data_IF_665531991401
#
_entry.id   IF_665531991401
#
_cell.length_a   1.000
_cell.length_b   1.000
_cell.length_c   1.000
_cell.angle_alpha   90.00
_cell.angle_beta   90.00
_cell.angle_gamma   90.00
#
_symmetry.space_group_name_H-M   'P 1'
#
loop_
_entity.id
_entity.type
_entity.pdbx_description
1 polymer ?
#
# COMPACT_ATOMS: atom_id res chain seq x y z
N UNK A 1 -14.98 -15.46 -3.86
CA UNK A 1 -14.56 -13.99 -4.10
C UNK A 1 -13.35 -13.88 -4.48
N UNK A 2 -13.07 -13.06 -5.35
CA UNK A 2 -12.07 -12.60 -5.66
C UNK A 2 -10.94 -12.22 -4.19
N UNK A 3 -9.48 -12.43 -4.15
CA UNK A 3 -8.90 -12.81 -3.22
C UNK A 3 -7.89 -11.55 -3.54
N UNK A 4 -7.38 -10.61 -2.74
CA UNK A 4 -6.45 -9.64 -3.35
C UNK A 4 -5.56 -10.71 -3.43
N UNK A 5 -4.85 -10.49 -4.49
CA UNK A 5 -2.90 -11.07 -5.11
C UNK A 5 -2.36 -11.13 -3.65
N UNK A 6 -1.65 -12.02 -3.20
CA UNK A 6 -0.57 -12.03 -2.38
C UNK A 6 0.96 -11.02 -2.27
N UNK A 7 1.38 -11.22 -1.23
CA UNK A 7 3.36 -10.90 -1.21
C UNK A 7 3.71 -12.41 -0.81
N UNK A 8 4.25 -12.72 -1.23
CA UNK A 8 5.11 -13.39 -0.83
C UNK A 8 6.45 -13.13 -0.52
N UNK A 9 6.67 -12.48 -0.33
CA UNK A 9 8.31 -11.66 0.57
C UNK A 9 8.04 -11.97 2.03
N UNK A 10 9.03 -12.20 2.48
CA UNK A 10 9.43 -13.13 4.25
C UNK A 10 8.83 -14.12 3.92
N UNK A 11 7.96 -14.84 3.58
CA UNK A 11 7.53 -16.61 3.53
C UNK A 11 8.45 -17.27 3.29
N UNK A 12 8.07 -18.37 4.14
CA UNK A 12 9.36 -19.76 4.07
C UNK A 12 8.80 -20.89 3.40
N UNK A 13 9.47 -21.43 2.30
CA UNK A 13 9.21 -22.30 1.35
C UNK A 13 10.35 -23.22 1.77
N UNK A 14 9.48 -24.60 2.20
CA UNK A 14 10.22 -26.05 2.65
C UNK A 14 10.00 -26.02 1.47
N UNK A 15 11.08 -27.47 1.71
CA UNK A 15 11.56 -28.61 0.60
C UNK A 15 10.86 -29.86 1.48
N UNK A 16 10.65 -30.86 0.32
CA UNK A 16 10.14 -31.91 0.85
C UNK A 16 10.65 -32.66 1.41
N UNK A 17 9.77 -32.85 2.43
CA UNK A 17 10.36 -33.86 4.01
C UNK A 17 11.52 -33.16 4.54
N UNK A 18 11.75 -32.27 5.03
CA UNK A 18 13.27 -31.34 5.61
C UNK A 18 12.89 -30.44 6.70
N UNK A 19 13.85 -30.04 7.48
CA UNK A 19 13.86 -28.91 8.36
C UNK A 19 14.59 -27.63 7.41
N UNK A 20 14.90 -28.10 6.23
CA UNK A 20 15.37 -26.81 5.56
C UNK A 20 14.17 -25.93 4.83
N UNK A 21 14.56 -24.52 4.88
CA UNK A 21 13.58 -23.71 4.12
C UNK A 21 14.73 -23.03 3.60
N UNK A 22 13.65 -22.03 2.60
CA UNK A 22 14.21 -20.62 1.38
C UNK A 22 13.41 -19.52 2.25
N UNK A 23 13.90 -18.71 2.18
CA UNK A 23 13.04 -16.97 2.56
C UNK A 23 13.26 -16.53 1.19
N UNK A 24 11.99 -16.58 0.47
CA UNK A 24 11.43 -15.48 -0.55
C UNK A 24 11.97 -13.88 -0.18
N UNK A 25 12.66 -13.13 -0.74
CA UNK A 25 13.46 -11.88 -0.29
C UNK A 25 13.66 -10.91 -1.08
N UNK A 26 12.55 -11.40 -2.86
CA UNK A 26 12.82 -10.54 -3.72
C UNK A 26 11.69 -11.55 -4.34
N UNK A 27 10.88 -10.40 -5.06
CA UNK A 27 9.40 -10.74 -5.72
C UNK A 27 9.49 -9.29 -6.82
N UNK A 28 9.07 -9.85 -7.98
CA UNK A 28 8.06 -8.64 -9.00
C UNK A 28 7.73 -9.03 -10.01
N UNK A 29 6.71 -7.98 -10.54
CA UNK A 29 5.51 -9.00 -11.17
C UNK A 29 6.16 -9.14 -12.80
N UNK A 30 5.79 -10.17 -12.81
CA UNK A 30 5.58 -10.83 -14.11
C UNK A 30 4.88 -10.94 -15.47
N UNK A 31 4.02 -9.78 -15.79
CA UNK A 31 2.47 -9.92 -16.36
C UNK A 31 2.03 -9.97 -15.87
N UNK A 32 0.23 -10.51 -15.78
CA UNK A 32 -1.11 -9.57 -15.06
C UNK A 32 -0.89 -10.78 -13.89
N UNK A 33 -0.55 -12.61 -13.99
CA UNK A 33 -0.74 -13.19 -13.00
C UNK A 33 0.37 -14.04 -12.44
N UNK A 34 1.78 -13.91 -12.74
CA UNK A 34 3.00 -14.18 -12.43
C UNK A 34 3.90 -13.17 -11.47
N UNK A 35 4.74 -14.18 -10.93
CA UNK A 35 5.49 -13.05 -9.88
C UNK A 35 7.15 -13.80 -10.03
N UNK A 36 8.41 -13.49 -10.65
CA UNK A 36 10.01 -13.62 -10.84
C UNK A 36 9.92 -13.86 -9.29
N UNK A 37 10.64 -14.75 -8.45
CA UNK A 37 11.10 -14.42 -7.27
C UNK A 37 12.38 -15.46 -7.07
N UNK A 38 13.07 -14.54 -5.94
CA UNK A 38 14.29 -15.29 -5.57
C UNK A 38 13.78 -15.66 -4.25
N UNK A 39 14.40 -16.66 -3.97
CA UNK A 39 14.59 -17.76 -2.52
C UNK A 39 15.91 -17.88 -2.34
N UNK A 40 15.97 -17.32 -1.00
CA UNK A 40 17.41 -17.29 -0.23
C UNK A 40 17.67 -18.05 0.74
N UNK A 41 19.11 -18.83 1.06
CA UNK A 41 19.58 -19.77 1.64
C UNK A 41 20.46 -18.96 2.81
N UNK A 42 19.62 -17.93 4.25
CA UNK A 42 20.21 -16.95 4.53
C UNK A 42 20.10 -15.70 3.78
N UNK A 43 21.33 -14.98 3.12
CA UNK A 43 21.58 -13.87 2.41
C UNK A 43 22.16 -13.82 0.95
N UNK A 44 21.99 -15.42 0.85
CA UNK A 44 22.46 -15.76 -0.73
C UNK A 44 21.24 -16.08 -1.73
N UNK A 45 20.81 -15.65 -2.25
CA UNK A 45 19.84 -16.18 -3.55
C UNK A 45 20.59 -17.72 -4.07
N UNK A 46 19.43 -18.23 -4.20
CA UNK A 46 19.78 -19.84 -4.31
C UNK A 46 18.99 -20.68 -5.39
N UNK A 47 17.73 -20.18 -5.34
CA UNK A 47 17.10 -20.35 -6.16
C UNK A 47 16.25 -19.30 -7.26
N UNK A 48 16.20 -19.37 -8.57
CA UNK A 48 14.60 -18.56 -9.14
C UNK A 48 13.79 -19.13 -9.37
N UNK A 49 12.43 -18.49 -8.86
CA UNK A 49 11.11 -19.34 -9.11
C UNK A 49 10.41 -18.23 -9.83
N UNK A 50 9.74 -18.93 -11.07
CA UNK A 50 8.02 -18.32 -11.14
C UNK A 50 6.75 -18.83 -10.60
N UNK A 51 6.33 -17.64 -9.89
CA UNK A 51 5.26 -18.02 -9.26
C UNK A 51 4.29 -17.22 -10.06
N UNK A 52 2.61 -18.16 -9.49
CA UNK A 52 1.28 -17.98 -9.88
C UNK A 52 0.74 -17.15 -8.85
N UNK A 53 -0.24 -16.15 -9.39
CA UNK A 53 -0.66 -15.14 -8.16
C UNK A 53 -1.31 -16.50 -6.82
N UNK A 54 -1.75 -17.22 -7.03
CA UNK A 54 -1.77 -18.40 -6.10
C UNK A 54 -0.41 -18.99 -5.25
N UNK A 55 0.70 -18.53 -5.35
CA UNK A 55 2.10 -18.94 -5.11
C UNK A 55 2.19 -20.14 -5.31
N UNK A 56 1.70 -20.44 -6.56
CA UNK A 56 2.06 -21.78 -7.06
C UNK A 56 3.27 -21.86 -8.00
N UNK A 57 4.23 -23.02 -7.76
CA UNK A 57 5.86 -22.90 -8.72
C UNK A 57 4.99 -23.19 -10.05
N UNK A 58 5.29 -21.87 -10.97
CA UNK A 58 5.26 -22.77 -12.70
C UNK A 58 6.53 -23.03 -13.08
N UNK A 59 7.77 -22.65 -12.36
CA UNK A 59 9.15 -23.25 -12.85
C UNK A 59 10.20 -22.81 -11.69
N UNK A 60 10.75 -23.65 -11.20
CA UNK A 60 12.30 -23.37 -10.54
C UNK A 60 13.00 -24.00 -10.50
N UNK A 61 14.27 -23.63 -10.56
CA UNK A 61 15.63 -23.47 -10.57
C UNK A 61 16.73 -23.07 -9.57
N UNK A 62 17.92 -24.16 -9.39
CA UNK A 62 18.90 -23.80 -8.46
C UNK A 62 19.58 -22.48 -9.36
N UNK A 63 19.79 -21.30 -9.09
CA UNK A 63 20.91 -20.75 -10.02
C UNK A 63 22.19 -21.38 -10.45
N UNK A 64 22.75 -22.12 -9.42
CA UNK A 64 24.22 -22.72 -9.85
C UNK A 64 23.87 -23.96 -10.93
N UNK A 65 22.38 -24.14 -11.51
CA UNK A 65 22.48 -25.27 -12.22
C UNK A 65 21.69 -24.50 -13.65
N UNK A 66 21.44 -23.65 -13.80
CA UNK A 66 20.83 -23.14 -14.68
C UNK A 66 20.42 -21.55 -14.70
N UNK A 67 20.99 -20.86 -15.83
CA UNK A 67 20.61 -19.44 -16.05
C UNK A 67 19.78 -19.11 -16.64
N UNK A 68 19.05 -18.13 -17.23
CA UNK A 68 17.70 -17.71 -17.95
C UNK A 68 18.07 -16.16 -18.36
N UNK A 69 17.41 -15.56 -19.06
CA UNK A 69 17.19 -14.42 -19.15
C UNK A 69 16.41 -13.52 -18.10
N UNK A 70 15.35 -13.96 -17.23
CA UNK A 70 14.74 -13.98 -16.45
C UNK A 70 15.29 -13.54 -15.45
N UNK A 71 15.99 -14.82 -14.78
CA UNK A 71 16.78 -15.30 -13.79
C UNK A 71 17.95 -14.17 -13.17
N UNK A 72 19.20 -13.90 -14.59
CA UNK A 72 19.75 -13.12 -14.81
C UNK A 72 19.52 -11.63 -14.13
N UNK A 73 18.04 -10.88 -15.18
CA UNK A 73 17.57 -9.98 -15.01
C UNK A 73 17.30 -9.54 -13.45
N UNK A 74 16.68 -11.08 -12.90
CA UNK A 74 16.04 -10.55 -11.36
C UNK A 74 17.46 -10.78 -10.33
N UNK A 75 18.50 -10.92 -10.48
CA UNK A 75 19.76 -11.17 -10.21
C UNK A 75 20.60 -10.03 -9.54
N UNK A 76 20.38 -9.40 -11.38
CA UNK A 76 21.25 -7.72 -11.30
C UNK A 76 20.26 -6.93 -10.37
N UNK A 77 19.41 -7.07 -10.62
CA UNK A 77 18.47 -5.95 -10.31
C UNK A 77 18.35 -6.14 -8.44
N UNK A 78 18.02 -7.55 -7.92
CA UNK A 78 18.55 -7.55 -6.43
C UNK A 78 19.94 -7.46 -6.28
N UNK A 79 20.96 -7.43 -6.63
CA UNK A 79 22.33 -7.25 -6.92
C UNK A 79 22.41 -5.56 -6.23
N UNK A 80 22.28 -4.85 -7.79
CA UNK A 80 21.70 -3.36 -7.21
C UNK A 80 21.08 -3.28 -6.11
N UNK A 81 19.93 -3.79 -5.71
CA UNK A 81 19.04 -3.34 -4.27
C UNK A 81 20.20 -3.66 -3.27
N UNK A 82 20.85 -4.62 -3.59
CA UNK A 82 21.76 -5.26 -2.25
C UNK A 82 23.23 -4.32 -2.16
N UNK A 83 23.74 -4.05 -3.03
CA UNK A 83 25.15 -3.10 -2.98
C UNK A 83 24.59 -1.70 -2.80
N UNK A 84 23.36 -1.15 -3.00
CA UNK A 84 22.86 0.12 -2.50
C UNK A 84 22.88 0.28 -0.60
N UNK A 85 21.76 -1.30 -0.49
CA UNK A 85 21.45 -1.48 1.12
C UNK A 85 22.74 -1.67 2.09
N UNK A 86 24.03 -2.07 1.49
CA UNK A 86 25.35 -1.52 1.87
C UNK A 86 25.68 -0.77 2.40
N UNK A 87 25.13 0.60 1.74
CA UNK A 87 25.82 1.73 2.15
C UNK A 87 24.87 2.28 3.15
N UNK A 88 23.59 1.54 3.56
CA UNK A 88 23.36 1.93 4.98
C UNK A 88 23.63 1.18 5.88
N UNK A 89 24.90 1.72 6.64
CA UNK A 89 25.07 1.46 7.90
C UNK A 89 24.35 0.62 9.04
N UNK A 90 23.23 -0.14 8.65
CA UNK A 90 22.71 -1.03 9.88
C UNK A 90 23.50 -2.30 10.34
N UNK A 91 23.43 -2.41 11.77
CA UNK A 91 23.75 -3.91 11.82
C UNK A 91 22.72 -4.83 12.21
N UNK A 92 23.04 -6.23 12.04
CA UNK A 92 21.85 -7.43 12.48
C UNK A 92 21.13 -6.79 13.67
N UNK A 93 22.26 -6.53 14.89
CA UNK A 93 21.42 -6.23 16.00
C UNK A 93 19.98 -5.09 16.07
N UNK A 94 20.77 -4.05 15.43
CA UNK A 94 19.94 -2.91 14.70
C UNK A 94 18.58 -3.62 14.36
N UNK A 95 18.64 -4.51 13.38
CA UNK A 95 17.66 -5.30 12.91
C UNK A 95 16.88 -5.90 13.86
N UNK A 96 17.25 -6.50 14.48
CA UNK A 96 16.77 -7.43 14.92
C UNK A 96 16.28 -6.63 16.43
N UNK A 97 16.14 -5.61 16.92
CA UNK A 97 15.97 -4.42 18.20
C UNK A 97 14.91 -3.81 17.50
N UNK A 98 14.99 -3.40 15.58
CA UNK A 98 13.69 -2.70 15.30
C UNK A 98 12.68 -3.21 14.87
N UNK A 99 12.49 -4.86 15.59
CA UNK A 99 10.89 -5.52 15.41
C UNK A 99 10.47 -5.42 16.88
N UNK A 100 10.97 -4.87 17.89
CA UNK A 100 10.36 -4.46 18.73
C UNK A 100 9.32 -2.71 18.94
N UNK A 101 8.37 -3.26 19.44
CA UNK A 101 8.00 -1.58 19.61
C UNK A 101 9.02 -0.13 20.75
N UNK A 102 7.94 0.67 19.97
CA UNK A 102 9.08 2.07 20.71
C UNK A 102 9.74 1.60 22.07
N UNK A 103 8.51 1.05 23.18
CA UNK A 103 8.86 0.60 24.72
C UNK A 103 10.30 -0.14 24.64
N UNK A 104 9.70 -1.06 24.07
CA UNK A 104 10.19 -2.28 24.36
C UNK A 104 11.91 -2.71 23.40
N UNK A 105 12.48 -1.34 22.63
CA UNK A 105 13.52 -1.65 21.79
C UNK A 105 14.69 -0.51 22.53
N UNK A 106 15.56 -0.85 22.18
CA UNK A 106 16.64 -0.19 23.39
C UNK A 106 16.92 1.21 23.07
N UNK A 107 16.61 1.97 24.25
CA UNK A 107 16.12 3.11 24.41
C UNK A 107 16.94 4.51 23.81
N UNK A 108 17.52 3.91 22.60
CA UNK A 108 18.70 4.85 21.72
C UNK A 108 18.97 4.00 20.77
N UNK A 109 17.72 5.08 19.20
CA UNK A 109 18.48 5.64 18.56
C UNK A 109 17.48 6.45 17.76
N UNK A 110 17.48 7.64 17.41
CA UNK A 110 17.27 8.88 16.53
C UNK A 110 17.99 8.56 15.40
N UNK A 111 19.00 7.73 15.70
CA UNK A 111 19.81 7.76 14.35
C UNK A 111 19.34 6.30 13.63
N UNK A 112 18.69 4.89 14.31
CA UNK A 112 17.82 3.85 13.73
C UNK A 112 16.94 4.45 13.09
N UNK A 113 16.01 4.81 13.87
CA UNK A 113 14.66 5.83 13.03
C UNK A 113 14.95 6.18 11.85
N UNK A 114 15.82 7.03 11.39
CA UNK A 114 16.36 7.62 10.42
C UNK A 114 16.85 6.63 9.39
N UNK A 115 17.52 5.59 9.99
CA UNK A 115 18.30 4.56 8.77
C UNK A 115 17.09 4.11 8.28
N UNK A 116 16.16 3.80 8.73
CA UNK A 116 14.89 2.91 8.90
C UNK A 116 13.98 3.86 7.78
N UNK A 117 13.69 5.13 8.16
CA UNK A 117 13.00 5.89 7.18
C UNK A 117 13.77 5.88 6.31
N UNK A 118 14.90 6.31 5.94
CA UNK A 118 15.50 6.88 5.22
C UNK A 118 15.44 5.23 3.93
N UNK A 119 15.91 3.93 4.21
CA UNK A 119 15.66 3.08 3.62
C UNK A 119 14.15 2.62 3.26
N UNK A 120 13.03 3.16 3.77
CA UNK A 120 11.85 2.79 3.22
C UNK A 120 11.52 4.26 2.27
N UNK A 121 12.05 4.86 2.65
CA UNK A 121 11.86 5.71 1.19
C UNK A 121 12.52 5.67 0.17
N UNK A 122 13.88 5.27 0.36
CA UNK A 122 14.33 4.57 -0.93
C UNK A 122 13.55 3.27 -1.56
N UNK A 123 13.25 2.58 -0.81
CA UNK A 123 12.45 1.33 -1.13
C UNK A 123 11.10 1.88 -2.06
N UNK A 124 10.64 2.43 -1.51
CA UNK A 124 9.32 3.47 -2.13
C UNK A 124 9.71 3.85 -3.30
N UNK A 125 10.41 4.99 -3.62
CA UNK A 125 10.74 5.80 -4.43
C UNK A 125 11.22 4.86 -5.74
N UNK A 126 11.81 3.72 -5.72
CA UNK A 126 12.61 2.93 -7.01
C UNK A 126 11.21 1.28 -6.87
N UNK A 127 10.52 1.58 -6.23
CA UNK A 127 9.71 0.07 -5.81
C UNK A 127 10.28 -0.93 -5.76
N UNK A 128 11.20 -1.20 -4.95
CA UNK A 128 12.04 -2.47 -4.19
C UNK A 128 11.36 -3.23 -3.60
N UNK A 129 11.62 -4.68 -3.80
CA UNK A 129 11.16 -5.13 -2.46
C UNK A 129 12.09 -4.63 -1.25
N UNK A 130 11.50 -4.68 0.16
CA UNK A 130 11.61 -4.14 1.17
C UNK A 130 12.07 -5.21 2.03
N UNK A 131 13.29 -5.27 2.72
CA UNK A 131 14.18 -6.20 3.20
C UNK A 131 13.80 -5.72 4.88
N UNK A 132 13.19 -4.99 5.24
CA UNK A 132 12.56 -4.31 6.76
C UNK A 132 10.90 -5.10 6.39
N UNK A 133 10.54 -4.61 5.85
CA UNK A 133 9.05 -5.70 4.99
C UNK A 133 9.23 -7.36 5.41
N UNK A 134 10.04 -7.60 4.69
CA UNK A 134 10.70 -8.97 4.56
C UNK A 134 10.54 -9.82 6.24
N UNK A 135 11.62 -8.87 6.72
CA UNK A 135 12.51 -9.34 8.22
C UNK A 135 10.84 -9.61 9.59
N UNK A 136 9.79 -8.00 8.78
CA UNK A 136 9.01 -7.69 9.99
C UNK A 136 8.03 -8.69 10.22
N UNK A 137 8.06 -9.50 8.48
CA UNK A 137 6.67 -10.58 8.51
C UNK A 137 7.27 -11.71 8.59
N UNK A 138 8.65 -11.94 8.60
CA UNK A 138 9.02 -13.42 8.35
C UNK A 138 9.42 -13.36 10.27
N UNK A 139 10.17 -11.98 10.62
CA UNK A 139 10.40 -12.38 12.06
C UNK A 139 9.55 -11.34 13.62
N UNK A 140 8.81 -10.58 12.69
CA UNK A 140 8.00 -9.59 13.87
C UNK A 140 7.28 -10.27 14.82
N UNK A 141 7.35 -9.44 16.23
CA UNK A 141 6.62 -9.59 17.66
C UNK A 141 5.11 -8.75 17.41
N UNK A 142 5.64 -7.63 16.84
CA UNK A 142 4.46 -6.49 17.26
C UNK A 142 4.67 -6.14 15.86
N UNK A 143 2.91 -5.72 15.37
CA UNK A 143 2.65 -4.57 14.59
C UNK A 143 2.90 -2.98 14.92
N UNK A 144 3.32 -3.09 16.03
CA UNK A 144 3.81 -1.47 16.66
C UNK A 144 5.27 -1.27 16.35
N UNK A 145 6.03 -2.41 15.77
CA UNK A 145 7.50 -2.44 15.66
C UNK A 145 8.16 -1.00 15.13
N UNK A 146 9.18 -0.76 15.43
CA UNK A 146 9.65 0.31 14.99
C UNK A 146 10.23 0.70 13.45
N UNK A 147 9.99 -1.19 12.81
CA UNK A 147 9.85 -0.91 11.08
C UNK A 147 8.57 -0.60 10.82
N UNK A 148 7.67 -0.90 11.36
CA UNK A 148 5.98 -0.31 11.02
C UNK A 148 5.89 0.89 11.35
N UNK A 149 6.40 1.57 12.38
CA UNK A 149 6.22 2.94 13.07
C UNK A 149 6.75 3.75 11.95
N UNK A 150 8.32 3.35 11.72
CA UNK A 150 9.60 4.33 10.10
C UNK A 150 8.70 3.76 8.81
N UNK A 151 8.25 3.02 8.25
CA UNK A 151 7.29 2.60 7.28
C UNK A 151 6.09 3.87 7.16
N UNK A 152 5.50 4.22 8.57
CA UNK A 152 4.10 5.05 8.35
C UNK A 152 4.67 6.07 8.07
N UNK A 153 6.01 6.48 8.82
CA UNK A 153 6.35 8.23 9.12
C UNK A 153 7.41 8.23 7.60
N UNK A 154 7.84 7.05 7.06
CA UNK A 154 8.20 7.08 5.31
C UNK A 154 7.04 7.46 4.46
N UNK A 155 5.78 6.63 4.59
CA UNK A 155 4.68 6.74 3.61
C UNK A 155 3.76 8.07 3.75
N UNK A 156 3.97 8.86 4.45
CA UNK A 156 3.73 10.23 4.64
C UNK A 156 5.01 11.80 3.91
N UNK A 157 6.01 11.07 3.78
CA UNK A 157 7.04 11.91 3.26
C UNK A 157 7.11 11.53 1.93
N UNK A 158 6.66 10.36 1.17
CA UNK A 158 7.02 9.81 0.15
C UNK A 158 5.83 10.70 -0.88
N UNK A 159 6.11 10.09 -2.62
CA UNK A 159 5.15 10.63 -2.95
C UNK A 159 3.86 9.37 -3.37
N UNK A 160 2.62 9.61 -2.79
CA UNK A 160 1.52 9.27 -2.74
C UNK A 160 1.16 8.33 -3.56
N UNK A 161 1.18 8.04 -4.89
CA UNK A 161 1.20 7.02 -6.09
C UNK A 161 2.52 5.87 -5.73
N UNK A 162 3.68 6.14 -5.72
CA UNK A 162 5.06 5.23 -5.42
C UNK A 162 4.42 4.64 -3.87
N UNK A 163 4.04 5.52 -2.86
CA UNK A 163 3.89 5.01 -1.63
C UNK A 163 2.47 3.70 -1.79
N UNK A 164 1.88 3.86 -2.56
CA UNK A 164 0.70 3.24 -3.37
C UNK A 164 0.67 2.01 -3.78
N UNK A 165 1.54 2.05 -4.65
CA UNK A 165 2.46 1.01 -5.19
C UNK A 165 3.22 -0.27 -4.44
N UNK A 166 4.02 0.46 -3.68
CA UNK A 166 4.90 -0.25 -2.57
C UNK A 166 3.70 -0.73 -1.59
N UNK A 167 3.14 -0.01 -1.19
CA UNK A 167 2.01 -0.67 -0.20
C UNK A 167 0.95 -2.15 -0.69
N UNK A 168 0.76 -1.82 -2.09
CA UNK A 168 0.52 -2.71 -2.93
C UNK A 168 1.35 -4.00 -2.75
N UNK A 169 2.69 -3.71 -3.79
CA UNK A 169 3.90 -5.30 -3.64
C UNK A 169 3.58 -5.69 -2.35
N UNK A 170 3.54 -4.95 -1.67
CA UNK A 170 4.15 -5.93 0.07
C UNK A 170 2.61 -6.56 0.46
N UNK A 171 1.43 -5.92 0.05
CA UNK A 171 0.28 -5.58 0.86
C UNK A 171 0.44 -5.81 2.47
N UNK A 172 0.71 -4.47 2.38
CA UNK A 172 0.06 -3.79 3.62
C UNK A 172 -0.66 -2.50 3.61
N UNK A 173 -2.14 -3.90 3.29
CA UNK A 173 -3.44 -3.01 2.71
C UNK A 173 -3.84 -1.92 4.20
N UNK A 174 -3.71 -2.12 5.42
CA UNK A 174 -4.14 -1.15 6.82
C UNK A 174 -3.01 -0.03 6.97
N UNK A 175 -2.39 0.89 6.05
CA UNK A 175 -1.87 1.85 5.61
C UNK A 175 -2.15 2.53 4.82
N UNK A 176 -3.18 1.85 3.34
CA UNK A 176 -4.04 2.47 1.96
C UNK A 176 -4.80 3.80 2.90
N UNK A 177 -5.27 3.65 4.12
CA UNK A 177 -6.27 5.08 4.39
C UNK A 177 -5.35 6.00 4.57
N UNK A 178 -4.14 5.86 5.66
CA UNK A 178 -3.36 6.89 5.39
C UNK A 178 -3.13 7.76 3.87
N UNK A 179 -2.79 7.34 2.89
CA UNK A 179 -2.42 7.65 1.71
C UNK A 179 -4.12 8.79 1.50
N UNK A 180 -4.69 9.05 1.99
CA UNK A 180 -5.82 10.05 2.15
C UNK A 180 -4.73 11.47 2.44
N UNK A 181 -3.45 11.99 3.36
CA UNK A 181 -2.95 12.59 3.30
C UNK A 181 -2.21 13.54 2.32
N UNK A 182 -2.18 12.52 0.70
CA UNK A 182 -1.96 12.57 -0.35
C UNK A 182 -2.45 13.15 -1.04
N UNK A 183 -4.02 12.98 -0.74
CA UNK A 183 -4.99 13.47 -2.10
C UNK A 183 -4.42 14.84 -2.84
N UNK A 184 -4.78 16.01 -1.74
CA UNK A 184 -3.84 17.04 -2.24
C UNK A 184 -2.85 17.39 -3.62
N UNK A 185 -1.71 16.39 -3.63
CA UNK A 185 -0.55 16.20 -4.25
C UNK A 185 -0.48 15.57 -5.50
N UNK A 186 -1.56 14.06 -5.02
CA UNK A 186 -1.67 13.08 -5.89
C UNK A 186 -3.15 12.79 -5.80
N UNK A 187 -3.95 13.70 -6.61
CA UNK A 187 -5.52 13.38 -6.68
C UNK A 187 -5.43 12.19 -7.80
N UNK A 188 -4.70 11.48 -8.30
CA UNK A 188 -4.95 10.58 -8.77
C UNK A 188 -5.50 8.94 -8.25
N UNK A 189 -5.08 9.54 -6.76
CA UNK A 189 -5.08 8.23 -6.00
C UNK A 189 -6.68 7.97 -5.92
N UNK A 190 -7.38 9.06 -5.78
CA UNK A 190 -9.26 8.98 -5.55
C UNK A 190 -9.84 7.98 -6.21
N UNK A 191 -9.02 8.00 -7.74
CA UNK A 191 -9.27 6.67 -8.90
C UNK A 191 -8.79 5.65 -8.80
N UNK A 192 -7.36 5.70 -8.29
CA UNK A 192 -6.80 4.29 -8.55
C UNK A 192 -6.85 3.33 -7.36
N UNK A 193 -7.05 3.91 -6.19
CA UNK A 193 -7.29 2.68 -4.77
C UNK A 193 -8.46 2.72 -5.13
N UNK A 194 -9.83 3.05 -5.11
CA UNK A 194 -11.16 2.30 -5.54
C UNK A 194 -10.90 1.27 -6.85
N UNK A 195 -10.34 1.50 -7.94
CA UNK A 195 -10.49 1.03 -9.29
C UNK A 195 -9.66 -0.45 -8.57
N UNK A 196 -8.43 -0.62 -7.82
CA UNK A 196 -7.64 -1.24 -7.41
C UNK A 196 -8.85 -2.56 -6.53
N UNK A 197 -9.47 -1.92 -5.43
CA UNK A 197 -9.33 -2.24 -4.04
C UNK A 197 -10.75 -3.19 -4.38
N UNK A 198 -11.83 -2.42 -4.88
CA UNK A 198 -13.11 -2.57 -5.53
C UNK A 198 -13.23 -4.16 -6.56
N UNK A 199 -11.98 -3.70 -7.68
CA UNK A 199 -11.85 -5.01 -8.47
C UNK A 199 -12.09 -6.61 -7.35
N UNK A 200 -11.26 -6.42 -6.14
CA UNK A 200 -11.41 -7.37 -5.56
C UNK A 200 -12.66 -7.50 -4.31
N UNK A 201 -13.67 -6.82 -4.37
CA UNK A 201 -14.39 -6.78 -3.23
C UNK A 201 -14.09 -6.35 -1.76
N UNK A 202 -13.37 -5.57 -2.07
CA UNK A 202 -12.25 -4.99 -0.62
C UNK A 202 -13.29 -3.74 -0.29
N UNK A 203 -14.61 -3.19 0.06
CA UNK A 203 -14.86 -2.00 -0.27
C UNK A 203 -14.08 -1.38 0.95
N UNK A 204 -14.51 -2.15 2.57
CA UNK A 204 -13.89 -1.45 3.61
C UNK A 204 -12.58 -0.59 3.14
N UNK A 205 -11.68 -0.73 2.92
CA UNK A 205 -10.45 -0.24 2.36
C UNK A 205 -10.69 0.85 1.87
N UNK A 206 -11.28 0.96 0.80
CA UNK A 206 -11.69 2.38 -0.02
C UNK A 206 -12.75 2.85 0.42
N UNK A 207 -13.85 2.54 1.62
CA UNK A 207 -14.43 3.39 2.69
C UNK A 207 -14.29 4.55 3.39
N UNK A 208 -12.94 3.55 3.97
CA UNK A 208 -11.91 4.33 4.87
C UNK A 208 -11.14 5.34 4.23
N UNK A 209 -10.37 5.19 2.92
CA UNK A 209 -9.89 5.89 2.49
C UNK A 209 -10.38 7.04 1.88
N UNK A 210 -11.58 7.34 1.36
CA UNK A 210 -12.44 7.97 0.53
C UNK A 210 -12.75 9.35 1.86
N UNK A 211 -13.58 8.42 2.85
CA UNK A 211 -13.79 9.08 4.59
C UNK A 211 -12.58 9.97 4.91
N UNK A 212 -11.58 9.69 5.41
CA UNK A 212 -10.27 10.00 5.22
C UNK A 212 -9.88 11.42 4.30
N UNK A 213 -10.02 10.95 2.86
CA UNK A 213 -9.50 12.07 1.76
C UNK A 213 -10.53 13.64 1.84
N UNK A 214 -11.86 13.30 2.37
CA UNK A 214 -12.36 14.36 2.56
C UNK A 214 -11.75 15.60 3.73
N UNK A 215 -11.11 14.78 4.57
CA UNK A 215 -9.96 15.95 5.39
C UNK A 215 -9.13 16.94 4.91
N UNK A 216 -8.72 16.19 3.63
CA UNK A 216 -7.65 16.73 2.79
C UNK A 216 -7.63 17.37 1.93
N UNK A 217 -8.89 16.65 1.04
CA UNK A 217 -9.17 17.43 -0.63
C UNK A 217 -8.97 18.76 -0.78
N UNK A 218 -8.48 19.64 -0.85
CA UNK A 218 -8.74 21.25 -1.76
C UNK A 218 -10.23 21.20 -1.56
N UNK A 219 -10.89 22.33 -0.97
CA UNK A 219 -12.58 22.41 -1.37
C UNK A 219 -12.82 22.97 -2.30
N UNK A 220 -12.34 23.66 -3.21
CA UNK A 220 -12.30 24.22 -4.71
C UNK A 220 -11.83 23.77 -5.06
N UNK A 221 -11.00 22.08 -5.28
CA UNK A 221 -11.32 21.51 -6.20
C UNK A 221 -11.84 20.38 -6.74
N UNK A 222 -13.15 21.10 -7.46
CA UNK A 222 -14.25 20.45 -7.63
C UNK A 222 -14.10 19.20 -8.62
N UNK A 223 -13.08 18.92 -9.48
CA UNK A 223 -12.82 17.57 -9.73
C UNK A 223 -12.58 16.47 -8.93
N UNK A 224 -11.95 17.17 -7.93
CA UNK A 224 -11.22 15.62 -7.23
C UNK A 224 -12.22 15.58 -5.77
N UNK A 225 -13.36 16.19 -5.86
CA UNK A 225 -14.21 16.29 -5.07
C UNK A 225 -15.79 15.51 -5.20
N UNK A 226 -15.56 16.02 -6.69
CA UNK A 226 -16.97 15.18 -7.68
C UNK A 226 -16.33 13.29 -7.88
N UNK A 227 -14.93 13.62 -8.30
CA UNK A 227 -14.18 12.62 -8.12
C UNK A 227 -14.67 11.15 -6.92
N UNK A 228 -14.45 11.61 -5.75
CA UNK A 228 -14.76 11.24 -4.28
C UNK A 228 -16.21 10.75 -4.24
N UNK A 229 -16.62 11.75 -4.83
CA UNK A 229 -18.37 11.31 -4.70
C UNK A 229 -18.91 10.07 -5.59
N UNK A 230 -18.14 10.10 -6.43
CA UNK A 230 -18.34 9.33 -7.72
C UNK A 230 -17.95 7.71 -7.19
N UNK A 231 -17.00 7.69 -6.67
CA UNK A 231 -16.52 6.76 -6.16
C UNK A 231 -17.13 6.00 -4.99
N UNK A 232 -18.08 7.14 -3.63
CA UNK A 232 -18.54 6.66 -2.76
C UNK A 232 -19.72 6.35 -3.34
N UNK A 233 -20.40 6.35 -4.54
CA UNK A 233 -21.74 6.09 -4.84
C UNK A 233 -22.01 5.24 -5.71
N UNK A 234 -20.06 4.28 -6.62
CA UNK A 234 -20.54 3.33 -6.60
C UNK A 234 -20.43 2.27 -5.20
N UNK A 235 -20.11 2.48 -4.62
CA UNK A 235 -19.81 1.22 -3.33
C UNK A 235 -21.03 1.37 -3.03
N UNK A 236 -21.82 2.72 -2.90
CA UNK A 236 -23.18 2.45 -2.04
C UNK A 236 -24.36 2.27 -3.07
N UNK A 237 -24.02 1.76 -4.10
CA UNK A 237 -24.61 0.92 -5.70
C UNK A 237 -24.47 -0.57 -5.64
N UNK A 238 -23.28 -0.93 -5.28
CA UNK A 238 -22.71 -2.30 -5.29
C UNK A 238 -22.72 -2.88 -3.89
N UNK A 239 -22.85 -2.06 -2.84
CA UNK A 239 -22.61 -2.86 -1.55
C UNK A 239 -24.03 -2.80 -0.46
N UNK A 240 -24.93 -1.87 -1.12
CA UNK A 240 -26.07 -1.04 -0.37
C UNK A 240 -25.38 -0.41 1.07
N UNK A 241 -24.29 0.34 0.67
CA UNK A 241 -23.43 0.82 2.16
C UNK A 241 -24.10 2.33 2.26
N UNK A 242 -23.92 3.08 2.82
CA UNK A 242 -24.10 4.66 3.24
C UNK A 242 -22.54 5.77 3.14
N UNK A 243 -22.00 5.01 2.43
CA UNK A 243 -20.66 5.80 2.52
C UNK A 243 -20.61 7.07 1.74
N UNK A 244 -21.72 7.31 0.08
CA UNK A 244 -22.16 8.27 -0.16
C UNK A 244 -22.42 9.69 0.66
N UNK A 245 -23.21 9.11 1.63
CA UNK A 245 -23.93 9.88 2.61
C UNK A 245 -22.61 10.69 3.82
N UNK A 246 -21.97 9.24 3.92
CA UNK A 246 -21.01 9.53 5.20
C UNK A 246 -20.25 10.80 4.68
N UNK A 247 -19.32 10.53 3.31
CA UNK A 247 -18.39 11.93 2.58
C UNK A 247 -19.29 12.58 2.83
N UNK A 248 -20.42 12.95 2.10
CA UNK A 248 -21.31 14.31 1.59
C UNK A 248 -21.41 14.94 3.20
N UNK A 249 -21.95 14.57 3.94
CA UNK A 249 -21.62 15.14 5.29
C UNK A 249 -20.32 15.97 6.09
N UNK A 250 -19.18 15.10 5.87
CA UNK A 250 -17.88 15.46 6.09
C UNK A 250 -17.75 16.63 5.21
N UNK A 251 -18.03 16.59 4.14
CA UNK A 251 -17.65 17.65 3.06
C UNK A 251 -18.50 19.07 3.10
N UNK A 252 -19.73 18.91 3.25
CA UNK A 252 -20.34 20.30 3.81
C UNK A 252 -20.41 20.92 5.02
N UNK A 253 -19.94 19.73 6.35
CA UNK A 253 -19.23 20.61 6.91
C UNK A 253 -18.13 21.43 7.15
N UNK A 254 -16.85 20.73 5.87
CA UNK A 254 -15.99 21.76 5.41
C UNK A 254 -16.35 23.07 4.52
N UNK A 255 -17.32 22.77 3.62
CA UNK A 255 -17.80 24.03 2.69
C UNK A 255 -18.42 25.08 3.79
N UNK A 256 -19.52 24.46 5.02
CA UNK A 256 -19.85 25.78 6.15
C UNK A 256 -18.49 26.32 6.10
N UNK A 257 -17.66 25.77 6.76
CA UNK A 257 -16.12 26.45 7.56
C UNK A 257 -15.55 27.03 6.86
N UNK A 258 -15.09 26.73 5.60
CA UNK A 258 -14.21 27.08 4.79
C UNK A 258 -14.33 28.03 3.68
N UNK A 259 -15.78 27.94 3.20
CA UNK A 259 -16.31 29.12 2.11
C UNK A 259 -17.70 29.46 2.70
N UNK A 260 -17.81 30.30 1.94
CA UNK A 260 -18.81 31.54 1.78
C UNK A 260 -20.09 31.08 1.17
N UNK A 261 -20.29 30.04 0.40
CA UNK A 261 -20.99 29.42 -0.62
C UNK A 261 -21.95 28.53 0.71
N UNK A 262 -23.02 28.63 0.11
CA UNK A 262 -24.46 27.43 0.54
C UNK A 262 -24.02 26.45 0.02
N UNK A 263 -24.43 25.30 0.96
CA UNK A 263 -23.74 23.56 0.43
C UNK A 263 -24.66 23.21 -0.99
N UNK A 264 -26.02 24.06 -1.57
CA UNK A 264 -26.21 23.73 -2.53
C UNK A 264 -25.68 24.10 -3.78
N UNK A 265 -25.52 26.18 -3.07
CA UNK A 265 -24.39 26.51 -4.46
C UNK A 265 -23.07 25.76 -4.57
N UNK A 266 -22.32 25.27 -3.69
CA UNK A 266 -21.27 24.90 -4.13
C UNK A 266 -21.64 23.68 -4.45
N UNK A 267 -22.61 22.38 -4.20
CA UNK A 267 -22.83 21.40 -4.87
C UNK A 267 -23.54 21.48 -6.55
N UNK A 268 -24.43 22.63 -6.72
CA UNK A 268 -24.14 22.80 -8.00
C UNK A 268 -22.78 23.31 -9.06
N UNK A 269 -21.69 24.12 -8.33
CA UNK A 269 -20.37 24.32 -8.83
C UNK A 269 -19.45 23.09 -8.88
N UNK A 270 -20.04 21.60 -7.99
CA UNK A 270 -18.97 20.80 -7.69
C UNK A 270 -19.23 19.43 -8.55
N UNK A 271 -20.34 19.23 -9.02
CA UNK A 271 -21.16 17.69 -9.51
C UNK A 271 -21.85 18.09 -10.54
N UNK A 272 -20.94 18.04 -11.97
CA UNK A 272 -21.31 18.27 -13.08
C UNK A 272 -22.42 16.92 -13.22
N UNK A 273 -21.95 15.62 -13.05
CA UNK A 273 -22.72 14.62 -13.36
C UNK A 273 -24.09 14.75 -12.81
N UNK A 274 -25.47 14.42 -13.80
CA UNK A 274 -26.53 14.61 -13.13
C UNK A 274 -27.26 13.20 -12.84
N UNK A 275 -26.64 12.05 -12.85
CA UNK A 275 -27.10 11.06 -12.00
C UNK A 275 -26.56 10.91 -10.64
N UNK A 276 -25.14 10.93 -10.36
CA UNK A 276 -24.91 11.75 -9.17
C UNK A 276 -25.67 12.60 -8.12
N UNK A 277 -25.57 13.72 -8.77
CA UNK A 277 -26.72 14.64 -8.47
C UNK A 277 -28.28 14.53 -8.03
N UNK A 278 -28.76 14.08 -8.71
CA UNK A 278 -30.21 13.39 -9.01
C UNK A 278 -30.22 12.28 -7.01
N UNK A 279 -29.22 11.82 -7.57
CA UNK A 279 -28.93 10.64 -6.13
C UNK A 279 -28.21 11.60 -4.75
N UNK A 280 -27.81 12.49 -5.04
CA UNK A 280 -27.55 13.59 -3.31
C UNK A 280 -28.73 14.06 -2.97
N UNK A 281 -29.64 14.74 -4.15
CA UNK A 281 -30.77 15.35 -3.53
C UNK A 281 -32.09 14.19 -3.08
N UNK A 282 -31.97 13.14 -3.43
CA UNK A 282 -32.61 12.06 -3.06
C UNK A 282 -31.98 11.72 -1.35
N UNK A 283 -31.20 11.60 -1.49
CA UNK A 283 -29.88 11.30 0.06
C UNK A 283 -30.68 12.35 1.14
N UNK A 284 -30.37 13.52 0.80
CA UNK A 284 -30.44 14.94 1.65
C UNK A 284 -32.21 14.93 1.95
N UNK A 285 -33.20 14.86 0.92
CA UNK A 285 -34.47 14.66 1.37
C UNK A 285 -34.93 13.62 2.22
N UNK A 286 -34.15 12.45 2.17
CA UNK A 286 -34.46 11.18 2.92
C UNK A 286 -34.21 12.31 4.89
N UNK A 287 -33.49 13.12 4.93
CA UNK A 287 -33.19 13.04 5.89
C UNK A 287 -33.67 14.62 6.99
N UNK A 288 -34.65 14.82 6.32
CA UNK A 288 -36.13 15.97 6.68
C UNK A 288 -37.03 15.30 6.60
N UNK A 289 -37.56 13.99 6.99
CA UNK A 289 -38.55 13.18 7.36
C UNK A 289 -38.29 12.32 8.18
#
# INVERSE_FOLDING_TARGET
MPVLPPSFIGKKVYVDGGQRYFILKYQEPSGTRKFHALLFDHETPVIFAVLDYQGKFLDSFYLSNKTTVESDEASEKYKQISDRKKQLKMTQDDLKDALKSNENAKKKNIKIKKQLVDEHLEDIKNGWSSRLIALQIAEGISDQSLIMVTLDSAIDKANGMKAFHHLLNHRIDQLIPNLAKHVKDSPELIEEVPAYYLSYDQAKIVEQFLNDSTKYVDIENYKAIESILQQAQKIDHVHYSTVLRSVLVKLFKRVKAETEDTKKDWLNKTVHDQSLRTMIVQLLKKQTS
#
